data_IF_355517407200
#
_entry.id   IF_355517407200
#
_cell.length_a   1.000
_cell.length_b   1.000
_cell.length_c   1.000
_cell.angle_alpha   90.00
_cell.angle_beta   90.00
_cell.angle_gamma   90.00
#
_symmetry.space_group_name_H-M   'P 1'
#
loop_
_entity.id
_entity.type
_entity.pdbx_description
1 polymer ?
#
# COMPACT_ATOMS: atom_id res chain seq x y z
N UNK A 1 -10.22 -0.34 -1.00
CA UNK A 1 -8.93 -1.02 -1.81
C UNK A 1 -8.45 -0.07 -2.71
N UNK A 2 -7.94 1.21 -2.90
CA UNK A 2 -7.61 2.17 -4.02
C UNK A 2 -6.23 2.35 -4.23
N UNK A 3 -5.29 1.69 -5.00
CA UNK A 3 -3.78 2.03 -4.89
C UNK A 3 -3.89 3.77 -5.23
N UNK A 4 -3.14 4.37 -3.94
CA UNK A 4 -2.72 5.49 -4.46
C UNK A 4 -1.37 5.94 -4.64
N UNK A 5 -0.20 4.94 -4.55
CA UNK A 5 1.24 5.49 -5.10
C UNK A 5 1.58 4.21 -4.91
N UNK A 6 2.90 4.24 -6.03
CA UNK A 6 3.57 3.45 -6.15
C UNK A 6 5.31 3.44 -7.00
N UNK A 7 6.07 3.48 -5.59
CA UNK A 7 7.61 3.38 -5.70
C UNK A 7 8.41 2.48 -5.76
N UNK A 8 9.24 2.39 -6.44
CA UNK A 8 10.80 1.44 -6.73
C UNK A 8 11.26 1.80 -5.45
N UNK A 9 11.74 1.08 -4.33
CA UNK A 9 12.37 1.00 -3.11
C UNK A 9 13.57 -0.18 -2.66
N UNK A 10 14.54 0.31 -3.11
CA UNK A 10 15.76 -0.95 -3.15
C UNK A 10 15.16 -1.64 -4.42
N UNK A 11 15.59 -3.33 -3.72
CA UNK A 11 15.26 -4.26 -4.47
C UNK A 11 13.87 -4.78 -3.83
N UNK A 12 13.18 -3.54 -4.41
CA UNK A 12 11.41 -3.72 -3.98
C UNK A 12 10.50 -2.99 -4.47
N UNK A 13 9.59 -3.01 -4.11
CA UNK A 13 8.35 -2.53 -4.90
C UNK A 13 7.26 -2.07 -3.47
N UNK A 14 7.38 -0.61 -3.09
CA UNK A 14 6.49 -0.27 -2.18
C UNK A 14 5.25 0.67 -2.95
N UNK A 15 4.27 -0.02 -2.08
CA UNK A 15 2.81 0.37 -2.54
C UNK A 15 1.86 0.77 -1.71
N UNK A 16 1.06 1.77 -1.70
CA UNK A 16 0.62 2.70 -0.76
C UNK A 16 -1.15 2.95 -1.14
N UNK A 17 -1.73 2.15 -0.26
CA UNK A 17 -2.98 1.74 -0.48
C UNK A 17 -4.07 2.15 0.45
N UNK A 18 -5.36 2.94 0.05
CA UNK A 18 -6.06 2.93 0.56
C UNK A 18 -7.36 2.06 0.75
N UNK A 19 -7.28 1.98 2.26
CA UNK A 19 -8.59 1.02 2.64
C UNK A 19 -9.61 1.88 3.37
N UNK A 20 -11.01 1.74 2.32
CA UNK A 20 -12.44 2.46 2.94
C UNK A 20 -12.31 0.92 4.14
N UNK A 21 -12.20 1.49 5.69
CA UNK A 21 -13.02 0.53 6.00
C UNK A 21 -14.40 0.44 6.85
N UNK A 22 -15.16 0.01 6.16
CA UNK A 22 -16.58 -0.02 6.61
C UNK A 22 -17.04 0.55 8.47
N UNK A 23 -16.02 -0.89 9.09
CA UNK A 23 -15.82 -1.06 10.71
C UNK A 23 -15.42 0.35 10.97
N UNK A 24 -14.53 1.15 10.52
CA UNK A 24 -14.22 2.70 11.20
C UNK A 24 -14.84 3.80 10.72
N UNK A 25 -15.47 3.22 9.80
CA UNK A 25 -15.75 4.43 8.86
C UNK A 25 -15.22 5.40 8.76
N UNK A 26 -13.94 5.68 9.00
CA UNK A 26 -12.35 5.89 8.26
C UNK A 26 -11.81 5.42 7.20
N UNK A 27 -11.41 6.23 6.26
CA UNK A 27 -10.34 5.69 5.19
C UNK A 27 -9.21 5.66 5.96
N UNK A 28 -8.25 4.24 5.70
CA UNK A 28 -7.31 4.10 6.41
C UNK A 28 -5.83 3.79 5.03
N UNK A 29 -4.85 4.38 5.50
CA UNK A 29 -3.51 3.87 4.75
C UNK A 29 -2.61 3.09 4.85
N UNK A 30 -2.83 2.17 4.02
CA UNK A 30 -1.97 0.97 4.20
C UNK A 30 -0.46 1.19 3.45
N UNK A 31 0.74 1.04 3.53
CA UNK A 31 1.71 0.57 2.59
C UNK A 31 2.09 -0.93 3.14
N UNK A 32 2.87 -0.98 1.71
CA UNK A 32 3.25 -2.55 1.40
C UNK A 32 4.63 -2.66 0.80
N UNK A 33 5.30 -3.19 1.35
CA UNK A 33 6.56 -3.29 0.73
C UNK A 33 6.63 -4.79 0.37
N UNK A 34 6.78 -4.64 -0.85
CA UNK A 34 6.59 -5.98 -1.62
C UNK A 34 8.28 -6.30 -1.76
N UNK A 35 9.00 -7.40 -1.48
CA UNK A 35 10.60 -7.50 -1.89
C UNK A 35 10.12 -8.21 -3.19
N UNK A 36 11.65 -7.58 -3.83
CA UNK A 36 11.87 -8.65 -5.35
C UNK A 36 12.40 -9.74 -5.07
N UNK A 37 11.42 -10.81 -4.77
CA UNK A 37 12.65 -12.18 -4.90
C UNK A 37 13.78 -12.05 -6.33
N UNK A 38 14.67 -12.07 -6.06
CA UNK A 38 15.71 -11.71 -7.03
C UNK A 38 16.61 -13.05 -6.79
#
# INVERSE_FOLDING_TARGET
>A
MEMLEEHRCFEGWQQRWRHDSSTLNCPDDVQYLSPSTS
#
